data_IF_657292599265
#
_entry.id   IF_657292599265
#
_cell.length_a   1.000
_cell.length_b   1.000
_cell.length_c   1.000
_cell.angle_alpha   90.00
_cell.angle_beta   90.00
_cell.angle_gamma   90.00
#
_symmetry.space_group_name_H-M   'P 1'
#
loop_
_entity.id
_entity.type
_entity.pdbx_description
1 polymer ?
#
# COMPACT_ATOMS: atom_id res chain seq x y z
N UNK A 1 -14.37 19.65 -6.24
CA UNK A 1 -13.59 18.75 -6.57
C UNK A 1 -13.89 17.27 -5.77
N UNK A 2 -14.94 16.45 -5.74
CA UNK A 2 -15.02 15.43 -5.05
C UNK A 2 -13.58 14.28 -5.34
N UNK A 3 -12.92 14.51 -4.57
CA UNK A 3 -11.84 13.05 -4.38
C UNK A 3 -12.59 12.07 -4.50
N UNK A 4 -13.13 10.89 -5.40
CA UNK A 4 -13.91 9.83 -5.23
C UNK A 4 -13.03 9.04 -4.06
N UNK A 5 -13.51 8.86 -2.95
CA UNK A 5 -12.89 7.97 -1.58
C UNK A 5 -12.78 6.68 -2.20
N UNK A 6 -10.93 6.07 -1.62
CA UNK A 6 -10.61 4.73 -2.46
C UNK A 6 -11.79 3.69 -0.95
N UNK A 7 -11.32 2.61 -1.84
CA UNK A 7 -11.80 1.44 -0.96
C UNK A 7 -11.55 1.89 0.80
N UNK A 8 -10.02 2.18 0.80
CA UNK A 8 -9.30 2.05 1.86
C UNK A 8 -9.69 3.39 2.49
N UNK A 9 -10.12 4.38 1.80
CA UNK A 9 -10.73 6.01 2.38
C UNK A 9 -12.14 5.38 2.86
N UNK A 10 -12.64 4.30 2.36
CA UNK A 10 -14.18 4.37 3.20
C UNK A 10 -14.20 3.22 4.45
N UNK A 11 -13.10 2.36 4.48
CA UNK A 11 -13.19 1.36 5.26
C UNK A 11 -12.34 2.08 6.64
N UNK A 12 -11.15 2.46 6.38
CA UNK A 12 -9.89 2.79 7.29
C UNK A 12 -9.79 4.76 7.45
N UNK A 13 -10.12 5.43 6.74
CA UNK A 13 -10.50 6.56 6.93
C UNK A 13 -11.05 7.69 8.57
N UNK A 14 -12.31 6.61 8.66
CA UNK A 14 -12.88 6.81 10.16
C UNK A 14 -12.00 6.65 11.41
N UNK A 15 -11.30 6.03 11.35
CA UNK A 15 -10.47 5.32 12.28
C UNK A 15 -9.01 6.24 12.54
N UNK A 16 -7.96 5.94 11.49
CA UNK A 16 -7.13 6.19 11.00
C UNK A 16 -6.83 7.11 9.62
N UNK A 17 -6.97 8.20 10.24
CA UNK A 17 -7.15 9.38 8.66
C UNK A 17 -5.78 9.70 8.21
N UNK A 18 -4.54 9.48 9.16
CA UNK A 18 -3.51 10.10 9.35
C UNK A 18 -2.59 8.57 8.45
N UNK A 19 -3.58 6.61 8.37
CA UNK A 19 -2.75 6.17 7.90
C UNK A 19 -3.36 6.29 6.18
N UNK A 20 -4.14 7.06 6.42
CA UNK A 20 -4.79 7.38 4.61
C UNK A 20 -3.48 8.13 3.71
N UNK A 21 -3.54 9.45 4.50
CA UNK A 21 -2.81 10.69 3.98
C UNK A 21 -1.14 9.73 3.89
N UNK A 22 -0.74 8.80 4.71
CA UNK A 22 0.50 8.04 4.21
C UNK A 22 0.83 7.41 2.92
N UNK A 23 -0.51 6.71 3.10
CA UNK A 23 -0.98 5.73 2.11
C UNK A 23 -0.76 6.21 0.82
N UNK A 24 -1.54 7.78 0.25
CA UNK A 24 -2.28 8.41 -0.69
C UNK A 24 -0.75 8.85 -1.35
N UNK A 25 0.02 9.80 -0.04
CA UNK A 25 1.08 10.62 -0.85
C UNK A 25 1.88 10.20 -0.43
N UNK A 26 2.91 9.49 0.62
CA UNK A 26 3.53 8.78 0.23
C UNK A 26 4.03 7.61 0.05
N UNK A 27 3.20 6.19 0.10
CA UNK A 27 3.40 5.10 -0.61
C UNK A 27 3.11 5.06 -1.82
N UNK A 28 1.74 5.32 -2.25
CA UNK A 28 1.46 5.57 -3.62
C UNK A 28 1.99 6.84 -4.65
N UNK A 29 2.26 8.28 -3.92
CA UNK A 29 2.60 8.89 -4.92
C UNK A 29 3.96 9.26 -4.28
N UNK A 30 5.05 8.58 -4.09
CA UNK A 30 6.20 9.16 -3.97
C UNK A 30 6.78 7.68 -4.14
N UNK A 31 6.63 6.61 -3.10
CA UNK A 31 7.88 5.48 -3.32
C UNK A 31 7.55 4.68 -4.46
N UNK A 32 6.11 3.88 -4.34
CA UNK A 32 5.75 3.41 -5.68
C UNK A 32 6.50 4.23 -6.96
N UNK A 33 6.07 5.72 -6.75
CA UNK A 33 6.74 6.15 -8.03
C UNK A 33 8.56 6.05 -8.56
N UNK A 34 9.25 5.92 -7.63
CA UNK A 34 10.51 6.10 -7.80
C UNK A 34 10.97 5.12 -9.09
N UNK A 35 12.18 5.61 -9.71
CA UNK A 35 12.46 5.28 -11.13
C UNK A 35 13.75 4.34 -11.05
N UNK A 36 13.98 4.14 -9.69
CA UNK A 36 15.69 3.42 -9.64
C UNK A 36 14.80 1.40 -9.85
N UNK A 37 13.63 1.58 -9.38
CA UNK A 37 13.21 0.29 -10.09
C UNK A 37 12.10 0.38 -10.93
N UNK A 38 11.73 -0.90 -11.62
CA UNK A 38 10.79 -1.01 -12.64
C UNK A 38 9.35 -1.60 -11.76
N UNK A 39 8.40 -1.05 -12.30
CA UNK A 39 6.93 -1.54 -11.67
C UNK A 39 6.94 -3.07 -11.14
N UNK A 40 7.40 -3.68 -12.42
CA UNK A 40 7.58 -5.08 -12.19
C UNK A 40 8.57 -5.94 -11.03
N UNK A 41 9.54 -5.28 -10.80
CA UNK A 41 10.57 -5.47 -9.78
C UNK A 41 9.98 -5.35 -8.20
N UNK A 42 9.20 -3.66 -8.52
CA UNK A 42 8.64 -3.32 -7.16
C UNK A 42 7.84 -4.29 -6.52
N UNK A 43 7.05 -4.89 -7.47
CA UNK A 43 6.08 -5.97 -7.31
C UNK A 43 6.62 -7.08 -6.49
N UNK A 44 7.08 -7.62 -7.38
CA UNK A 44 8.36 -9.05 -7.08
C UNK A 44 9.26 -8.75 -5.81
N UNK A 45 9.60 -7.91 -5.27
CA UNK A 45 9.91 -7.59 -3.99
C UNK A 45 9.23 -7.36 -2.72
N UNK A 46 7.73 -6.69 -3.31
CA UNK A 46 6.41 -6.81 -2.14
C UNK A 46 6.00 -8.31 -2.31
N UNK A 47 5.70 -8.82 -3.14
CA UNK A 47 5.13 -10.34 -3.01
C UNK A 47 6.10 -11.11 -2.45
N UNK A 48 7.56 -10.76 -2.73
CA UNK A 48 8.44 -11.80 -1.43
C UNK A 48 8.36 -11.61 -0.32
N UNK A 49 8.77 -10.35 -0.19
CA UNK A 49 8.35 -9.68 1.10
C UNK A 49 7.61 -9.82 2.05
N UNK A 50 6.08 -10.20 1.65
CA UNK A 50 4.69 -10.75 2.12
C UNK A 50 4.31 -12.04 2.62
N UNK A 51 5.18 -12.90 1.58
CA UNK A 51 5.39 -14.14 1.34
C UNK A 51 6.48 -14.57 2.47
N UNK A 52 7.43 -13.85 3.14
CA UNK A 52 8.72 -14.52 3.86
C UNK A 52 7.86 -13.57 5.20
N UNK A 53 7.66 -12.66 5.20
CA UNK A 53 7.25 -11.71 6.16
C UNK A 53 5.81 -12.15 7.01
N UNK A 54 5.54 -13.44 6.27
CA UNK A 54 4.47 -14.35 6.98
C UNK A 54 2.69 -13.42 7.71
N UNK A 55 2.31 -13.06 6.72
CA UNK A 55 0.96 -12.39 6.42
C UNK A 55 0.10 -13.69 6.25
N UNK A 56 0.81 -14.58 5.95
CA UNK A 56 0.11 -16.06 5.14
C UNK A 56 -0.28 -16.89 6.81
N UNK A 57 -1.38 -16.38 7.53
CA UNK A 57 -2.11 -17.50 8.48
C UNK A 57 -1.88 -18.91 7.61
N UNK A 58 -0.82 -19.29 7.86
CA UNK A 58 -1.25 -20.89 7.46
C UNK A 58 -1.69 -21.49 8.55
N UNK A 59 -3.08 -20.86 9.00
CA UNK A 59 -3.53 -22.09 10.25
C UNK A 59 -2.96 -23.61 10.29
N UNK A 60 -1.93 -23.89 10.75
CA UNK A 60 -2.06 -25.37 11.29
C UNK A 60 -3.09 -26.04 12.36
#
# INVERSE_FOLDING_TARGET
MQRQLTGAQKTIGDFAPELIELTDDVLLGNVWGRKDLSPHERSLITISSLITGGTTEISS
#
